data_IF_886922209770
#
_entry.id   IF_886922209770
#
_cell.length_a   1.000
_cell.length_b   1.000
_cell.length_c   1.000
_cell.angle_alpha   90.00
_cell.angle_beta   90.00
_cell.angle_gamma   90.00
#
_symmetry.space_group_name_H-M   'P 1'
#
loop_
_entity.id
_entity.type
_entity.pdbx_description
1 polymer ?
#
# COMPACT_ATOMS: atom_id res chain seq x y z
N UNK A 1 -26.87 44.21 28.26
CA UNK A 1 -26.34 44.12 26.95
C UNK A 1 -24.88 43.54 27.38
N UNK A 2 -24.36 43.50 28.60
CA UNK A 2 -23.09 43.32 29.31
C UNK A 2 -23.13 41.29 29.28
N UNK A 3 -24.28 41.10 30.16
CA UNK A 3 -24.58 39.75 30.93
C UNK A 3 -25.01 38.93 29.71
N UNK A 4 -25.46 39.24 28.51
CA UNK A 4 -25.61 38.41 26.81
C UNK A 4 -24.30 38.12 26.42
N UNK A 5 -23.42 39.37 26.33
CA UNK A 5 -22.15 39.15 25.46
C UNK A 5 -21.03 38.24 26.41
N UNK A 6 -21.60 38.06 28.06
CA UNK A 6 -20.51 37.51 28.83
C UNK A 6 -20.88 36.08 28.63
N UNK A 7 -22.07 35.95 28.41
CA UNK A 7 -23.20 34.34 28.22
C UNK A 7 -22.27 33.71 27.11
N UNK A 8 -22.67 34.59 25.73
CA UNK A 8 -21.94 34.19 24.74
C UNK A 8 -20.30 33.54 24.77
N UNK A 9 -19.64 34.69 24.97
CA UNK A 9 -18.35 34.48 25.58
C UNK A 9 -18.01 33.08 26.48
N UNK A 10 -18.72 32.66 27.13
CA UNK A 10 -18.64 31.71 28.05
C UNK A 10 -18.60 30.43 27.35
N UNK A 11 -20.16 30.34 26.64
CA UNK A 11 -20.50 29.64 25.32
C UNK A 11 -19.46 28.91 24.57
N UNK A 12 -18.89 30.00 23.79
CA UNK A 12 -18.32 30.11 22.89
C UNK A 12 -17.01 29.32 23.27
N UNK A 13 -15.89 29.85 24.80
CA UNK A 13 -14.89 28.93 24.89
C UNK A 13 -15.43 27.70 25.46
N UNK A 14 -16.61 27.30 26.13
CA UNK A 14 -16.83 25.85 26.45
C UNK A 14 -16.74 25.00 25.16
N UNK A 15 -17.37 25.34 24.55
CA UNK A 15 -17.54 25.05 22.71
C UNK A 15 -16.25 24.27 22.28
N UNK A 16 -14.89 25.41 22.43
CA UNK A 16 -13.96 25.25 21.48
C UNK A 16 -13.23 24.10 22.44
N UNK A 17 -13.08 24.10 23.96
CA UNK A 17 -12.74 23.05 24.74
C UNK A 17 -13.17 22.10 24.55
N UNK A 18 -14.10 21.78 24.39
CA UNK A 18 -14.75 20.37 23.63
C UNK A 18 -14.99 20.11 22.61
N UNK A 19 -14.72 20.71 21.47
CA UNK A 19 -14.35 20.81 20.22
C UNK A 19 -13.11 19.78 20.48
N UNK A 20 -11.92 20.56 20.96
CA UNK A 20 -10.26 20.06 20.93
C UNK A 20 -10.32 18.62 21.95
N UNK A 21 -11.45 18.61 22.80
CA UNK A 21 -11.42 17.45 23.20
C UNK A 21 -12.24 16.30 22.96
N UNK A 22 -13.19 16.62 21.90
CA UNK A 22 -13.30 15.38 21.25
C UNK A 22 -12.58 15.08 20.34
N UNK A 23 -11.87 15.78 19.29
CA UNK A 23 -10.67 15.71 18.12
C UNK A 23 -9.64 15.09 18.94
N UNK A 24 -9.57 15.14 20.01
CA UNK A 24 -8.02 14.60 20.93
C UNK A 24 -8.50 13.04 20.90
N UNK A 25 -9.92 12.89 22.00
CA UNK A 25 -10.41 11.77 22.03
C UNK A 25 -10.71 10.75 21.01
N UNK A 26 -10.63 11.30 19.61
CA UNK A 26 -10.94 10.69 18.56
C UNK A 26 -9.72 9.78 17.84
N UNK A 27 -8.61 10.98 18.07
CA UNK A 27 -6.89 10.69 17.41
C UNK A 27 -6.50 9.51 18.32
N UNK A 28 -6.99 9.34 19.74
CA UNK A 28 -6.53 8.26 20.66
C UNK A 28 -7.13 7.09 20.61
N UNK A 29 -8.67 7.67 19.94
CA UNK A 29 -9.59 5.76 19.45
C UNK A 29 -9.29 5.40 17.72
N UNK A 30 -8.26 6.42 17.35
CA UNK A 30 -7.92 5.78 15.94
C UNK A 30 -6.24 5.25 16.14
N UNK A 31 -6.36 3.79 16.61
CA UNK A 31 -5.32 3.16 16.22
C UNK A 31 -4.40 3.23 15.50
N UNK A 32 -3.46 3.93 15.87
CA UNK A 32 -2.46 4.81 15.00
C UNK A 32 -0.94 4.72 15.72
N UNK A 33 -0.01 4.45 14.89
CA UNK A 33 1.22 5.07 15.67
C UNK A 33 1.47 5.94 16.46
N UNK A 34 1.89 5.60 17.93
CA UNK A 34 2.19 6.20 18.89
C UNK A 34 2.67 7.78 18.17
N UNK A 35 3.63 8.04 17.15
CA UNK A 35 4.58 9.30 17.40
C UNK A 35 3.61 10.15 16.05
N UNK A 36 3.03 9.28 15.11
CA UNK A 36 1.89 10.02 14.06
C UNK A 36 0.50 10.79 14.99
N UNK A 37 0.14 10.12 15.93
CA UNK A 37 -1.11 10.46 16.96
C UNK A 37 -0.56 11.96 17.77
N UNK A 38 0.67 11.89 18.03
CA UNK A 38 1.20 12.81 19.41
C UNK A 38 1.92 14.25 18.15
N UNK A 39 2.36 14.05 17.25
CA UNK A 39 2.58 15.19 15.93
C UNK A 39 1.08 15.48 15.93
N UNK A 40 -0.31 15.11 15.46
CA UNK A 40 -1.19 15.95 15.25
C UNK A 40 -1.65 16.48 16.59
N UNK A 41 -1.42 15.83 17.63
CA UNK A 41 -2.24 16.49 19.36
C UNK A 41 -1.06 17.93 19.24
N UNK A 42 0.45 17.62 18.98
CA UNK A 42 0.66 18.77 19.12
C UNK A 42 0.55 19.96 18.05
N UNK A 43 0.06 20.08 16.77
CA UNK A 43 -0.17 20.41 16.06
C UNK A 43 -1.57 21.24 16.60
N UNK A 44 -2.57 20.47 16.64
CA UNK A 44 -4.17 21.27 17.20
C UNK A 44 -3.78 22.07 18.49
N UNK A 45 -2.68 21.48 19.66
CA UNK A 45 -2.85 22.02 20.14
C UNK A 45 -1.73 23.22 19.93
N UNK A 46 -1.24 23.72 19.48
CA UNK A 46 -0.53 25.02 18.94
C UNK A 46 -1.43 25.74 18.24
N UNK A 47 -1.49 25.29 17.27
CA UNK A 47 -3.25 25.84 16.15
C UNK A 47 -4.71 25.36 16.05
N UNK A 48 -4.87 25.69 16.97
CA UNK A 48 -6.30 24.23 17.23
C UNK A 48 -7.38 24.40 16.03
N UNK A 49 -7.73 25.38 15.32
CA UNK A 49 -8.47 25.52 14.20
C UNK A 49 -8.36 24.81 13.33
N UNK A 50 -6.88 25.56 12.95
CA UNK A 50 -6.16 25.14 11.42
C UNK A 50 -5.76 23.55 11.63
N UNK A 51 -5.56 23.14 12.74
CA UNK A 51 -4.90 21.86 13.40
C UNK A 51 -5.72 20.50 13.25
N UNK A 52 -6.95 20.80 13.36
CA UNK A 52 -8.19 20.29 13.45
C UNK A 52 -8.45 20.01 11.56
N UNK A 53 -8.81 21.10 11.01
CA UNK A 53 -9.43 21.40 9.72
C UNK A 53 -7.86 20.40 9.16
N UNK A 54 -6.72 20.46 9.32
CA UNK A 54 -5.56 19.78 8.55
C UNK A 54 -5.90 18.36 9.03
N UNK A 55 -6.02 17.65 10.41
CA UNK A 55 -5.80 16.21 10.54
C UNK A 55 -7.32 16.06 9.71
N UNK A 56 -8.68 16.77 10.15
CA UNK A 56 -9.14 15.87 9.26
C UNK A 56 -9.29 15.58 7.68
N UNK A 57 -8.66 16.39 7.64
CA UNK A 57 -8.21 16.74 6.03
C UNK A 57 -6.77 15.90 4.90
N UNK A 58 -6.38 15.49 6.27
CA UNK A 58 -5.03 14.90 6.16
C UNK A 58 -4.66 13.90 6.91
N UNK A 59 -5.27 13.89 8.18
CA UNK A 59 -4.61 13.30 9.91
C UNK A 59 -5.24 11.76 9.60
N UNK A 60 -6.15 11.79 9.01
CA UNK A 60 -7.49 10.41 8.74
C UNK A 60 -7.19 9.89 7.75
N UNK A 61 -6.81 8.36 7.27
CA UNK A 61 -6.60 7.36 6.95
C UNK A 61 -7.53 7.21 5.99
N UNK A 62 -8.44 7.88 5.49
CA UNK A 62 -9.92 7.17 4.34
C UNK A 62 -9.56 6.57 3.47
N UNK A 63 -9.73 4.95 3.73
CA UNK A 63 -9.01 4.10 2.03
C UNK A 63 -10.27 4.33 0.94
N UNK A 64 -11.47 4.94 1.22
CA UNK A 64 -12.30 5.54 0.29
C UNK A 64 -13.12 3.92 -0.04
N UNK A 65 -14.79 4.39 -0.13
CA UNK A 65 -15.62 3.22 -0.07
C UNK A 65 -15.13 2.62 -1.56
N UNK A 66 -14.94 3.35 -2.49
CA UNK A 66 -14.85 2.31 -3.95
C UNK A 66 -13.65 1.57 -3.86
N UNK A 67 -12.11 1.63 -2.88
CA UNK A 67 -11.63 0.93 -3.09
C UNK A 67 -12.03 -0.22 -2.04
N UNK A 68 -12.49 -0.26 -0.91
CA UNK A 68 -13.37 -1.12 -0.17
C UNK A 68 -14.27 -2.25 -1.33
N UNK A 69 -15.09 -1.52 -1.93
CA UNK A 69 -15.99 -2.54 -3.00
C UNK A 69 -15.39 -3.22 -4.11
N UNK A 70 -13.94 -2.66 -4.32
CA UNK A 70 -13.11 -3.25 -5.18
C UNK A 70 -12.73 -4.07 -4.71
N UNK A 71 -11.80 -4.02 -3.69
CA UNK A 71 -11.61 -5.43 -2.78
C UNK A 71 -12.39 -6.53 -2.23
N UNK A 72 -14.07 -6.58 -1.92
CA UNK A 72 -14.82 -6.98 -2.01
C UNK A 72 -15.30 -7.81 -3.46
N UNK A 73 -14.97 -7.13 -4.38
CA UNK A 73 -15.27 -7.75 -5.51
C UNK A 73 -13.86 -8.18 -6.18
N UNK A 74 -13.23 -8.07 -5.46
CA UNK A 74 -12.30 -9.29 -6.12
C UNK A 74 -12.27 -10.72 -5.13
N UNK A 75 -12.58 -10.35 -3.77
CA UNK A 75 -12.45 -11.39 -2.69
C UNK A 75 -13.22 -12.87 -3.49
N UNK A 76 -14.23 -12.54 -3.81
CA UNK A 76 -15.01 -14.23 -4.49
C UNK A 76 -13.99 -14.85 -4.95
N UNK A 77 -13.17 -14.24 -5.95
CA UNK A 77 -11.97 -14.70 -7.17
C UNK A 77 -10.84 -15.82 -6.06
N UNK A 78 -9.98 -14.71 -5.25
CA UNK A 78 -9.05 -14.97 -4.31
C UNK A 78 -9.51 -16.36 -3.04
N UNK A 79 -10.88 -16.15 -2.61
CA UNK A 79 -11.53 -16.60 -1.82
C UNK A 79 -11.69 -18.29 -2.38
N UNK A 80 -11.91 -18.38 -3.48
CA UNK A 80 -12.11 -19.96 -4.20
C UNK A 80 -10.40 -20.44 -4.59
N UNK A 81 -9.43 -19.54 -5.04
CA UNK A 81 -8.53 -19.86 -5.13
C UNK A 81 -7.81 -20.24 -3.99
N UNK A 82 -7.58 -19.63 -2.73
CA UNK A 82 -7.43 -20.06 -1.62
C UNK A 82 -8.05 -21.48 -0.66
N UNK A 83 -9.37 -21.55 -1.37
CA UNK A 83 -10.51 -22.96 -0.62
C UNK A 83 -9.20 -24.01 -1.88
N UNK A 84 -9.16 -23.83 -3.22
CA UNK A 84 -8.44 -24.61 -4.11
C UNK A 84 -7.17 -25.12 -3.26
N UNK A 85 -6.22 -24.40 -3.06
CA UNK A 85 -4.63 -24.55 -2.44
C UNK A 85 -5.43 -25.36 -0.90
N UNK A 86 -6.08 -25.00 -0.28
CA UNK A 86 -6.42 -25.71 1.34
C UNK A 86 -6.71 -27.01 0.74
N UNK A 87 -7.21 -27.44 -0.23
CA UNK A 87 -7.58 -29.34 -0.78
C UNK A 87 -6.21 -29.52 -1.08
N UNK A 88 -5.17 -28.96 -1.36
CA UNK A 88 -4.49 -29.73 -1.41
C UNK A 88 -2.92 -29.76 -0.32
N UNK A 89 -3.79 -30.64 1.01
CA UNK A 89 -3.29 -31.24 2.45
C UNK A 89 -1.34 -31.04 2.16
N UNK A 90 -1.30 -32.06 1.06
CA UNK A 90 0.30 -32.31 1.36
C UNK A 90 1.71 -31.30 0.82
N UNK A 91 0.51 -29.88 0.84
CA UNK A 91 2.22 -28.72 0.13
C UNK A 91 2.01 -27.86 1.36
N UNK A 92 1.06 -28.20 2.80
CA UNK A 92 1.29 -27.56 4.25
C UNK A 92 2.03 -28.14 4.91
N UNK A 93 2.90 -27.64 6.07
CA UNK A 93 4.02 -28.45 7.07
C UNK A 93 2.83 -28.84 8.04
N UNK A 94 3.43 -29.57 8.32
CA UNK A 94 2.71 -30.82 9.40
C UNK A 94 3.89 -30.65 10.73
N UNK A 95 4.81 -30.14 10.50
CA UNK A 95 5.01 -29.55 11.94
C UNK A 95 6.36 -28.54 11.94
N UNK A 96 5.76 -27.50 12.92
CA UNK A 96 6.97 -26.06 12.61
C UNK A 96 7.36 -25.74 13.56
N UNK A 97 8.63 -25.15 13.59
CA UNK A 97 9.82 -24.88 14.55
C UNK A 97 8.80 -23.76 15.67
N UNK A 98 9.37 -23.59 17.03
CA UNK A 98 8.76 -23.04 17.94
C UNK A 98 8.85 -21.47 17.45
N UNK A 99 9.88 -20.81 17.13
CA UNK A 99 9.95 -19.82 16.49
C UNK A 99 8.76 -19.61 14.65
N UNK A 100 8.64 -20.54 14.32
CA UNK A 100 7.22 -20.14 13.03
C UNK A 100 6.20 -20.46 13.33
N UNK A 101 5.65 -21.35 14.72
CA UNK A 101 4.34 -21.20 14.61
C UNK A 101 3.14 -20.50 15.10
N UNK A 102 3.78 -19.44 15.94
CA UNK A 102 2.69 -18.30 16.08
C UNK A 102 2.49 -17.53 14.88
N UNK A 103 3.39 -17.33 14.22
CA UNK A 103 3.94 -16.53 12.59
C UNK A 103 2.60 -17.22 11.25
N UNK A 104 2.72 -18.68 11.44
CA UNK A 104 1.71 -18.98 10.69
C UNK A 104 0.51 -19.27 11.06
N UNK A 105 0.55 -19.46 12.59
CA UNK A 105 -0.91 -19.28 13.17
C UNK A 105 -1.47 -17.90 13.42
N UNK A 106 -0.96 -17.11 12.70
CA UNK A 106 -0.84 -15.22 12.73
C UNK A 106 -1.63 -15.00 11.14
N UNK A 107 -0.65 -16.06 9.89
CA UNK A 107 -1.48 -16.16 8.91
C UNK A 107 -2.71 -16.80 8.36
N UNK A 108 -2.89 -17.62 8.98
CA UNK A 108 -4.23 -19.41 9.43
C UNK A 108 -5.22 -18.12 9.56
N UNK A 109 -4.96 -17.44 10.84
CA UNK A 109 -6.10 -16.72 11.46
C UNK A 109 -6.63 -15.42 10.02
N UNK A 110 -5.52 -15.19 9.62
CA UNK A 110 -5.80 -13.40 8.82
C UNK A 110 -6.42 -14.09 7.50
N UNK A 111 -5.80 -15.03 6.90
CA UNK A 111 -5.51 -14.94 5.20
C UNK A 111 -6.20 -16.57 5.14
N UNK A 112 -6.68 -17.50 5.87
CA UNK A 112 -6.62 -18.78 6.01
C UNK A 112 -5.40 -19.56 6.09
N UNK A 113 -4.44 -19.05 5.38
CA UNK A 113 -3.34 -20.16 4.75
C UNK A 113 -2.30 -20.53 5.90
N UNK A 114 -1.99 -21.76 5.76
CA UNK A 114 -0.96 -22.52 6.79
C UNK A 114 0.20 -22.04 6.07
N UNK A 115 1.81 -22.38 6.60
CA UNK A 115 2.59 -22.64 6.62
C UNK A 115 3.10 -23.72 5.36
N UNK A 116 3.20 -23.29 4.15
CA UNK A 116 3.47 -24.26 3.19
C UNK A 116 4.85 -24.79 2.39
N UNK A 117 5.28 -26.11 2.53
CA UNK A 117 6.73 -26.87 3.07
C UNK A 117 7.21 -26.74 1.50
N UNK A 118 8.43 -27.21 0.99
CA UNK A 118 9.38 -27.42 -0.35
C UNK A 118 9.44 -25.83 -1.21
N UNK A 119 10.04 -24.69 0.16
CA UNK A 119 10.40 -23.85 -0.57
C UNK A 119 11.60 -23.73 -0.59
N UNK A 120 12.60 -23.17 -1.18
CA UNK A 120 13.96 -22.63 -1.33
C UNK A 120 14.20 -21.22 -1.02
N UNK A 121 14.55 -20.77 -0.38
CA UNK A 121 15.19 -19.33 0.36
C UNK A 121 16.59 -19.41 0.10
N UNK A 122 16.72 -18.13 -0.67
CA UNK A 122 17.91 -17.46 -0.42
C UNK A 122 17.84 -16.08 -0.04
N UNK A 123 18.99 -16.05 1.02
CA UNK A 123 18.90 -14.97 1.47
C UNK A 123 20.32 -13.89 0.62
N UNK A 124 19.93 -12.56 -0.16
CA UNK A 124 20.28 -12.21 -0.43
C UNK A 124 20.92 -10.82 0.31
N UNK A 125 21.91 -10.15 0.70
CA UNK A 125 22.67 -8.94 1.05
C UNK A 125 22.53 -7.86 0.31
N UNK A 126 23.21 -8.15 -0.52
CA UNK A 126 23.53 -6.71 -1.67
C UNK A 126 22.34 -6.39 -2.87
N UNK A 127 22.29 -4.93 -2.85
CA UNK A 127 21.30 -4.89 -3.89
C UNK A 127 21.59 -5.19 -4.94
N UNK A 128 22.73 -5.09 -5.50
CA UNK A 128 23.31 -5.44 -6.89
C UNK A 128 23.21 -6.99 -7.37
N UNK A 129 23.17 -8.10 -6.36
CA UNK A 129 22.73 -9.18 -6.51
C UNK A 129 21.51 -9.33 -6.49
N UNK A 130 20.92 -8.76 -5.94
CA UNK A 130 19.32 -9.09 -6.08
C UNK A 130 18.97 -8.58 -7.08
N UNK A 131 19.25 -7.57 -7.78
CA UNK A 131 19.13 -6.58 -9.15
C UNK A 131 19.13 -7.78 -11.03
N UNK A 132 20.73 -8.27 -10.11
CA UNK A 132 21.19 -9.28 -11.24
C UNK A 132 20.14 -10.39 -11.21
N UNK A 133 19.85 -10.89 -10.12
CA UNK A 133 19.01 -12.26 -10.07
C UNK A 133 17.64 -12.06 -10.98
N UNK A 134 17.03 -11.05 -10.35
CA UNK A 134 15.90 -10.75 -11.29
C UNK A 134 16.53 -10.49 -13.02
N UNK A 135 17.00 -9.51 -13.33
CA UNK A 135 17.52 -9.91 -14.45
C UNK A 135 17.70 -11.43 -15.27
N UNK A 136 18.16 -12.22 -14.71
CA UNK A 136 18.08 -13.35 -15.22
C UNK A 136 17.19 -13.94 -14.76
N UNK A 137 16.14 -14.08 -13.74
CA UNK A 137 14.68 -14.88 -13.76
C UNK A 137 14.05 -14.35 -15.22
N UNK A 138 14.18 -13.33 -15.81
CA UNK A 138 13.46 -12.34 -16.70
C UNK A 138 14.00 -13.34 -17.89
N UNK A 139 15.18 -13.37 -17.82
CA UNK A 139 15.75 -13.80 -19.28
C UNK A 139 15.35 -14.99 -19.04
N UNK A 140 15.08 -15.94 -17.99
CA UNK A 140 14.77 -17.28 -18.20
C UNK A 140 13.33 -17.79 -18.08
N UNK A 141 12.60 -17.01 -17.88
CA UNK A 141 10.83 -16.79 -17.81
C UNK A 141 10.55 -17.67 -19.11
N UNK A 142 9.55 -18.61 -18.82
CA UNK A 142 9.50 -19.64 -20.02
C UNK A 142 7.09 -19.34 -20.17
N UNK A 143 7.00 -18.95 -19.55
CA UNK A 143 5.26 -18.28 -19.62
C UNK A 143 4.93 -17.20 -18.94
N UNK A 144 5.14 -16.33 -17.79
CA UNK A 144 4.80 -15.25 -17.80
C UNK A 144 5.52 -14.54 -16.75
N UNK A 145 5.61 -13.02 -16.72
CA UNK A 145 6.41 -12.61 -15.50
C UNK A 145 5.21 -11.27 -15.24
N UNK A 146 5.15 -11.42 -13.92
CA UNK A 146 4.85 -10.49 -13.02
C UNK A 146 5.24 -9.74 -11.83
N UNK A 147 5.64 -8.28 -12.22
CA UNK A 147 6.07 -7.17 -11.52
C UNK A 147 5.13 -6.19 -10.57
N UNK A 148 5.25 -5.93 -9.46
CA UNK A 148 4.60 -5.59 -8.90
C UNK A 148 5.75 -4.53 -7.84
N UNK A 149 6.20 -3.03 -8.05
CA UNK A 149 7.25 -2.09 -7.69
C UNK A 149 6.71 -1.33 -6.96
N UNK A 150 6.97 -0.48 -5.76
CA UNK A 150 6.53 0.66 -5.32
C UNK A 150 7.01 2.08 -6.09
N UNK A 151 8.58 1.70 -6.42
CA UNK A 151 9.42 2.35 -7.08
C UNK A 151 10.10 2.15 -7.89
N UNK A 152 9.80 2.96 -9.38
CA UNK A 152 10.56 2.75 -10.36
C UNK A 152 11.51 4.11 -10.56
N UNK A 153 12.45 4.34 -10.48
CA UNK A 153 13.19 5.11 -10.88
C UNK A 153 14.38 4.61 -11.92
N UNK A 154 13.67 5.67 -13.19
CA UNK A 154 14.59 5.23 -14.34
C UNK A 154 16.27 5.53 -14.57
N UNK A 155 17.49 4.85 -14.90
CA UNK A 155 18.84 4.60 -14.73
C UNK A 155 19.13 3.43 -13.99
N UNK A 156 20.41 3.33 -14.20
CA UNK A 156 21.09 2.46 -13.56
C UNK A 156 20.56 1.05 -14.16
N UNK A 157 20.85 -0.03 -13.19
CA UNK A 157 20.49 -1.81 -13.47
C UNK A 157 18.50 -1.30 -13.66
N UNK A 158 18.01 -0.38 -13.52
CA UNK A 158 16.36 -0.40 -13.40
C UNK A 158 16.32 -0.11 -14.99
N UNK A 159 16.43 0.23 -15.41
CA UNK A 159 16.71 0.38 -17.65
C UNK A 159 17.45 -1.31 -17.90
N UNK A 160 18.34 -1.64 -17.17
CA UNK A 160 18.38 -3.00 -17.62
C UNK A 160 17.49 -3.62 -17.26
N UNK A 161 16.59 -3.92 -16.01
CA UNK A 161 15.07 -4.91 -15.99
C UNK A 161 14.37 -4.43 -17.32
N UNK A 162 14.11 -2.78 -17.66
CA UNK A 162 13.15 -2.75 -18.70
C UNK A 162 13.30 -3.73 -19.75
N UNK A 163 15.13 -3.14 -20.11
CA UNK A 163 15.01 -3.94 -21.23
C UNK A 163 15.32 -5.40 -21.20
N UNK A 164 15.17 -5.82 -19.96
CA UNK A 164 14.99 -7.78 -20.48
C UNK A 164 13.76 -7.87 -19.85
N UNK A 165 12.54 -6.92 -19.44
CA UNK A 165 11.70 -7.26 -19.76
C UNK A 165 10.74 -7.09 -21.32
N UNK A 166 11.38 -6.06 -22.02
CA UNK A 166 10.73 -5.35 -22.98
C UNK A 166 11.62 -6.87 -24.06
N UNK A 167 12.64 -7.39 -24.30
CA UNK A 167 13.66 -8.75 -24.59
C UNK A 167 12.33 -9.88 -24.40
N UNK A 168 11.89 -10.42 -23.31
CA UNK A 168 11.00 -11.09 -22.27
C UNK A 168 9.83 -11.18 -23.47
N UNK A 169 9.17 -9.92 -23.24
CA UNK A 169 7.64 -10.07 -24.08
C UNK A 169 8.03 -10.11 -25.55
N UNK A 170 9.24 -9.41 -26.32
CA UNK A 170 9.48 -10.04 -27.29
C UNK A 170 9.32 -11.40 -28.03
N UNK A 171 10.10 -12.48 -27.01
CA UNK A 171 9.89 -13.88 -27.38
C UNK A 171 8.63 -14.36 -26.75
N UNK A 172 7.61 -13.28 -27.00
CA UNK A 172 6.56 -14.16 -26.18
C UNK A 172 5.71 -14.38 -24.94
N UNK A 173 6.68 -14.20 -23.99
CA UNK A 173 6.32 -13.83 -22.58
C UNK A 173 5.35 -13.04 -22.48
N UNK A 174 3.86 -13.75 -21.69
CA UNK A 174 3.28 -12.41 -20.84
C UNK A 174 3.70 -11.84 -19.84
N UNK A 175 4.13 -10.49 -19.97
CA UNK A 175 4.21 -9.51 -18.94
C UNK A 175 3.85 -8.78 -18.89
N UNK A 176 3.30 -8.75 -17.56
CA UNK A 176 2.88 -7.41 -16.48
C UNK A 176 3.43 -6.74 -16.05
N UNK A 177 3.38 -5.40 -15.70
CA UNK A 177 4.33 -4.65 -14.84
C UNK A 177 3.19 -3.86 -14.00
N UNK A 178 2.99 -3.48 -12.49
CA UNK A 178 2.04 -2.62 -11.75
C UNK A 178 3.46 -1.94 -11.12
N UNK A 179 2.85 -0.58 -11.54
CA UNK A 179 3.96 0.18 -10.12
C UNK A 179 3.27 1.30 -9.84
N UNK A 180 3.24 1.79 -8.07
CA UNK A 180 2.79 2.94 -7.74
C UNK A 180 2.77 4.68 -8.51
N UNK A 181 1.94 5.04 -8.66
CA UNK A 181 1.99 6.27 -9.80
C UNK A 181 2.53 7.58 -8.92
N UNK A 182 3.02 7.22 -7.47
CA UNK A 182 3.60 8.56 -6.77
C UNK A 182 5.04 8.15 -6.22
N UNK A 183 5.43 6.39 -6.51
CA UNK A 183 6.64 6.41 -6.37
C UNK A 183 7.59 6.45 -7.78
N UNK A 184 6.51 5.79 -8.44
CA UNK A 184 7.12 5.95 -10.36
C UNK A 184 7.16 7.59 -11.00
N UNK A 185 6.56 8.71 -10.35
CA UNK A 185 6.40 9.74 -11.47
C UNK A 185 7.45 9.66 -12.35
N UNK A 186 8.73 9.87 -11.84
CA UNK A 186 9.79 9.61 -13.21
C UNK A 186 9.59 9.13 -13.91
N UNK A 187 9.40 7.28 -14.17
CA UNK A 187 9.43 6.69 -15.00
C UNK A 187 8.36 7.20 -15.57
N UNK A 188 6.86 7.38 -15.14
CA UNK A 188 5.70 7.31 -15.57
C UNK A 188 5.99 9.16 -16.68
N UNK A 189 6.64 9.98 -16.21
CA UNK A 189 7.09 11.27 -16.92
C UNK A 189 8.11 10.74 -17.96
N UNK A 190 8.89 10.03 -18.59
CA UNK A 190 10.08 9.08 -19.38
C UNK A 190 9.26 8.69 -20.64
N UNK A 191 10.14 8.20 -21.34
CA UNK A 191 9.60 7.13 -22.32
C UNK A 191 9.30 5.90 -22.59
N UNK A 192 9.61 4.89 -20.73
CA UNK A 192 9.72 3.99 -20.51
C UNK A 192 7.99 2.98 -20.80
N UNK A 193 7.39 3.76 -20.44
CA UNK A 193 5.70 3.12 -19.89
C UNK A 193 5.82 3.06 -21.35
N UNK A 194 6.18 3.91 -22.46
CA UNK A 194 5.05 3.79 -24.03
C UNK A 194 6.02 3.00 -24.82
N UNK A 195 7.59 2.80 -24.52
CA UNK A 195 8.39 1.43 -24.90
C UNK A 195 8.09 0.37 -24.58
N UNK A 196 7.98 0.32 -23.35
CA UNK A 196 7.56 -1.23 -22.80
C UNK A 196 5.97 -2.00 -23.06
N UNK A 197 4.89 -0.99 -23.11
CA UNK A 197 3.76 -0.95 -23.96
C UNK A 197 4.01 -1.37 -25.08
N UNK A 198 4.82 -0.70 -26.05
CA UNK A 198 4.85 -1.09 -27.40
C UNK A 198 5.69 -2.36 -27.63
N UNK A 199 6.56 -2.81 -26.54
CA UNK A 199 7.45 -4.33 -26.85
C UNK A 199 6.37 -5.39 -26.45
N UNK A 200 4.98 -4.64 -25.99
CA UNK A 200 3.64 -5.93 -25.72
C UNK A 200 3.73 -5.95 -23.98
N UNK A 201 4.04 -5.22 -23.21
CA UNK A 201 4.51 -5.55 -21.60
C UNK A 201 2.68 -4.40 -21.42
N UNK A 202 2.10 -5.45 -20.31
CA UNK A 202 0.94 -4.64 -20.18
C UNK A 202 1.17 -3.71 -18.48
N UNK A 203 1.73 -2.24 -18.99
CA UNK A 203 2.28 -1.40 -18.05
C UNK A 203 0.79 -0.91 -17.27
N UNK A 204 1.00 -1.01 -15.89
CA UNK A 204 -0.14 -0.50 -15.39
C UNK A 204 -0.12 0.71 -14.13
N UNK A 205 -0.51 2.06 -14.22
CA UNK A 205 -0.23 3.05 -13.17
C UNK A 205 -0.85 2.55 -11.87
N UNK A 206 -1.04 2.12 -11.06
CA UNK A 206 -1.27 2.17 -9.46
C UNK A 206 -1.08 3.23 -8.72
N UNK A 207 -2.40 2.96 -8.27
CA UNK A 207 -2.91 4.48 -7.14
C UNK A 207 -2.96 5.71 -7.19
N UNK A 208 -3.04 6.14 -8.76
CA UNK A 208 -3.12 7.36 -9.44
C UNK A 208 -3.82 8.54 -8.14
N UNK A 209 -2.32 9.49 -8.27
CA UNK A 209 -2.38 10.76 -7.18
C UNK A 209 -3.33 11.45 -7.85
N UNK A 210 -4.19 11.71 -7.93
CA UNK A 210 -5.10 12.91 -7.96
C UNK A 210 -5.50 14.39 -7.01
N UNK A 211 -5.01 15.19 -6.86
CA UNK A 211 -4.89 16.15 -5.73
C UNK A 211 -6.73 16.68 -5.56
N UNK A 212 -7.37 16.71 -6.64
CA UNK A 212 -8.83 16.87 -6.39
C UNK A 212 -9.38 15.96 -5.69
N UNK A 213 -9.07 14.75 -6.18
CA UNK A 213 -9.78 13.30 -5.09
C UNK A 213 -8.76 13.54 -3.99
N UNK A 214 -7.84 13.72 -3.12
CA UNK A 214 -8.09 13.86 -1.73
C UNK A 214 -8.58 14.67 -1.27
N UNK A 215 -9.07 16.11 -1.74
CA UNK A 215 -10.18 16.98 -1.36
C UNK A 215 -11.72 16.33 -1.59
N UNK A 216 -11.71 15.96 -2.27
CA UNK A 216 -13.44 15.75 -2.67
C UNK A 216 -13.95 14.47 -2.35
N UNK A 217 -12.80 13.41 -1.64
CA UNK A 217 -12.79 12.09 -1.05
C UNK A 217 -13.62 12.06 0.46
N UNK A 218 -13.82 13.32 0.72
CA UNK A 218 -13.51 13.27 2.30
C UNK A 218 -15.33 14.15 2.83
N UNK A 219 -15.60 14.75 1.81
CA UNK A 219 -17.13 15.40 1.73
C UNK A 219 -17.35 14.18 1.23
#
# INVERSE_FOLDING_TARGET
>A
MTTVYTLVSWLAILGYWLLIAGVTLRILMKRRAVPSAMAWLLIIYILPLVGIIAYLAVGELHLGKRRAERARAMWPSTAKWLNDLKACKHIFAEENSSVAAPLFKLCERRQGIAGVKGNQLQLMTESDDVMQALIRDIQLARHNIEMVFYIWQPGGMADQVAESLMAAARRGIHCRLMLDSAGSVAFFRSPWPELMRNAGIEVVEALKVNLMRVFLRRM
#
